data_IF_791868841477
#
_entry.id   IF_791868841477
#
_cell.length_a   1.000
_cell.length_b   1.000
_cell.length_c   1.000
_cell.angle_alpha   90.00
_cell.angle_beta   90.00
_cell.angle_gamma   90.00
#
_symmetry.space_group_name_H-M   'P 1'
#
loop_
_entity.id
_entity.type
_entity.pdbx_description
1 polymer ?
#
# COMPACT_ATOMS: atom_id res chain seq x y z
N UNK A 1 -13.66 -12.30 32.65
CA UNK A 1 -15.05 -12.56 31.86
C UNK A 1 -15.64 -12.07 30.47
N UNK A 2 -15.63 -13.25 29.53
CA UNK A 2 -16.15 -12.68 28.71
C UNK A 2 -17.67 -12.97 28.17
N UNK A 3 -18.79 -11.89 27.53
CA UNK A 3 -20.23 -12.31 27.31
C UNK A 3 -20.29 -13.13 25.91
N UNK A 4 -20.67 -13.85 25.85
CA UNK A 4 -20.81 -14.78 24.42
C UNK A 4 -22.27 -14.55 24.38
N UNK A 5 -22.77 -14.14 23.14
CA UNK A 5 -23.75 -13.84 22.40
C UNK A 5 -24.46 -15.63 21.55
N UNK A 6 -25.36 -16.59 21.58
CA UNK A 6 -25.65 -17.51 21.17
C UNK A 6 -26.35 -16.87 19.60
N UNK A 7 -26.38 -17.71 18.46
CA UNK A 7 -27.30 -17.54 17.40
C UNK A 7 -28.31 -16.58 17.89
N UNK A 8 -29.50 -17.52 18.56
CA UNK A 8 -30.81 -17.64 19.40
C UNK A 8 -30.63 -16.39 19.87
N UNK A 9 -29.58 -15.73 20.00
CA UNK A 9 -29.75 -14.44 21.16
C UNK A 9 -29.27 -14.79 23.00
N UNK A 10 -29.31 -15.98 22.96
CA UNK A 10 -28.78 -16.12 24.44
C UNK A 10 -27.60 -16.01 25.01
N UNK A 11 -27.35 -15.39 25.91
CA UNK A 11 -26.26 -15.18 26.81
C UNK A 11 -25.49 -16.02 27.43
N UNK A 12 -24.35 -16.05 27.20
CA UNK A 12 -23.75 -16.53 28.61
C UNK A 12 -21.72 -16.19 28.78
N UNK A 13 -21.74 -16.39 30.11
CA UNK A 13 -20.21 -16.08 30.21
C UNK A 13 -19.13 -17.04 30.32
N UNK A 14 -18.47 -17.12 29.59
CA UNK A 14 -16.83 -17.95 29.77
C UNK A 14 -16.20 -17.70 31.06
N UNK A 15 -16.18 -19.07 31.27
CA UNK A 15 -15.85 -19.14 32.84
C UNK A 15 -13.95 -19.49 32.77
N UNK A 16 -13.90 -20.42 31.77
CA UNK A 16 -12.68 -21.22 31.75
C UNK A 16 -12.33 -21.55 30.52
N UNK A 17 -11.10 -21.45 29.99
CA UNK A 17 -10.48 -21.61 28.28
C UNK A 17 -9.76 -22.75 28.37
N UNK A 18 -9.33 -24.14 28.04
CA UNK A 18 -8.51 -25.22 28.75
C UNK A 18 -8.56 -25.43 26.68
N UNK A 19 -7.32 -25.12 26.22
CA UNK A 19 -7.01 -25.41 25.17
C UNK A 19 -8.30 -25.39 23.64
N UNK A 20 -8.92 -26.24 23.03
CA UNK A 20 -9.72 -26.08 22.36
C UNK A 20 -11.07 -25.99 22.90
N UNK A 21 -11.55 -26.18 24.27
CA UNK A 21 -12.91 -26.45 25.18
C UNK A 21 -13.09 -24.72 26.17
N UNK A 22 -14.51 -24.30 25.79
CA UNK A 22 -14.46 -23.13 26.34
C UNK A 22 -15.86 -23.71 27.20
N UNK A 23 -15.39 -23.20 28.51
CA UNK A 23 -16.91 -23.95 29.73
C UNK A 23 -17.48 -22.15 29.80
N UNK A 24 -18.78 -22.37 29.57
CA UNK A 24 -19.63 -21.06 29.42
C UNK A 24 -20.65 -21.37 30.68
N UNK A 25 -21.27 -20.31 31.42
CA UNK A 25 -22.75 -20.47 32.28
C UNK A 25 -23.82 -19.57 31.88
N UNK A 26 -24.86 -19.84 31.68
CA UNK A 26 -26.17 -19.33 31.15
C UNK A 26 -26.04 -17.75 32.06
N UNK A 27 -26.08 -16.70 31.94
CA UNK A 27 -26.57 -15.60 32.55
C UNK A 27 -27.94 -15.63 33.12
N UNK A 28 -28.64 -16.41 32.42
CA UNK A 28 -30.60 -16.46 32.81
C UNK A 28 -31.20 -17.92 33.96
N UNK A 29 -29.93 -18.44 34.36
CA UNK A 29 -30.39 -19.49 34.67
C UNK A 29 -31.13 -20.74 34.01
N UNK A 30 -31.18 -20.41 32.57
CA UNK A 30 -31.73 -21.14 32.05
C UNK A 30 -30.59 -21.73 31.13
N UNK A 31 -30.94 -23.04 30.33
CA UNK A 31 -30.66 -24.16 30.22
C UNK A 31 -29.69 -22.95 28.69
N UNK A 32 -28.60 -23.74 28.40
CA UNK A 32 -28.07 -23.37 27.00
C UNK A 32 -28.31 -23.72 26.02
N UNK A 33 -28.56 -23.27 24.22
CA UNK A 33 -28.88 -24.40 23.50
C UNK A 33 -28.41 -25.09 23.11
N UNK A 34 -28.18 -25.91 22.42
CA UNK A 34 -26.89 -26.95 22.20
C UNK A 34 -26.31 -26.19 20.41
N UNK A 35 -25.38 -26.76 20.29
CA UNK A 35 -24.37 -25.95 19.50
C UNK A 35 -23.89 -27.15 18.57
N UNK A 36 -23.95 -26.34 17.30
CA UNK A 36 -23.74 -27.13 16.28
C UNK A 36 -22.35 -26.89 15.59
N UNK A 37 -21.64 -27.62 14.82
CA UNK A 37 -20.55 -27.14 14.06
C UNK A 37 -21.13 -26.63 13.05
N UNK A 38 -20.05 -24.89 12.90
CA UNK A 38 -20.86 -24.18 11.95
C UNK A 38 -21.09 -22.53 13.25
N UNK A 39 -21.73 -23.07 13.98
CA UNK A 39 -22.19 -21.78 14.81
C UNK A 39 -21.06 -20.50 14.90
N UNK A 40 -21.81 -19.14 15.08
CA UNK A 40 -21.24 -18.51 14.52
C UNK A 40 -21.51 -18.29 16.30
N UNK A 41 -20.63 -17.23 17.33
CA UNK A 41 -20.54 -16.65 18.57
C UNK A 41 -20.10 -15.05 18.41
N UNK A 42 -20.40 -14.54 18.33
CA UNK A 42 -20.30 -13.25 18.86
C UNK A 42 -20.06 -12.16 20.34
N UNK A 43 -18.97 -12.03 20.23
CA UNK A 43 -18.02 -11.36 21.49
C UNK A 43 -19.05 -10.17 22.08
N UNK A 44 -19.61 -9.62 22.66
CA UNK A 44 -20.52 -8.37 23.51
C UNK A 44 -19.61 -7.73 24.32
N UNK A 45 -19.01 -8.05 25.20
CA UNK A 45 -18.14 -7.27 26.51
C UNK A 45 -17.45 -8.06 26.94
N UNK A 46 -16.67 -7.69 27.94
CA UNK A 46 -16.14 -8.27 29.17
C UNK A 46 -16.96 -7.84 30.42
N UNK A 47 -17.10 -9.21 31.08
CA UNK A 47 -16.85 -8.17 32.89
C UNK A 47 -16.27 -8.70 33.54
N UNK A 48 -16.46 -7.60 34.28
CA UNK A 48 -15.37 -7.84 35.38
C UNK A 48 -15.64 -8.15 36.84
N UNK A 49 -15.44 -8.84 38.47
CA UNK A 49 -15.82 -9.16 39.20
C UNK A 49 -15.65 -8.02 39.90
N UNK A 50 -16.73 -6.98 40.72
CA UNK A 50 -16.67 -5.58 41.90
C UNK A 50 -15.20 -6.34 42.77
N UNK A 51 -14.34 -5.44 42.92
CA UNK A 51 -12.85 -5.92 44.05
C UNK A 51 -11.70 -6.67 43.21
N UNK A 52 -11.82 -6.80 42.19
CA UNK A 52 -11.18 -7.92 41.36
C UNK A 52 -9.87 -6.61 40.91
N UNK A 53 -8.31 -6.85 41.21
CA UNK A 53 -7.36 -6.31 41.01
C UNK A 53 -7.50 -5.62 39.71
N UNK A 54 -7.32 -4.02 39.27
CA UNK A 54 -6.97 -3.71 38.00
C UNK A 54 -6.30 -4.42 37.30
N UNK A 55 -4.86 -5.23 37.66
CA UNK A 55 -3.92 -5.34 36.89
C UNK A 55 -3.76 -6.36 36.66
N UNK A 56 -5.00 -7.44 37.26
CA UNK A 56 -5.26 -8.89 37.50
C UNK A 56 -5.25 -9.21 35.51
N UNK A 57 -5.88 -8.71 35.01
CA UNK A 57 -6.47 -8.71 33.58
C UNK A 57 -6.59 -7.32 32.84
N UNK A 58 -5.32 -7.21 32.56
CA UNK A 58 -4.88 -6.02 31.51
C UNK A 58 -4.86 -6.75 30.63
N UNK A 59 -5.29 -6.62 29.37
CA UNK A 59 -4.48 -7.09 28.02
C UNK A 59 -3.88 -6.00 27.07
N UNK A 60 -2.26 -6.92 27.59
CA UNK A 60 -1.19 -5.92 26.11
C UNK A 60 -1.45 -6.15 25.25
N UNK A 61 -1.94 -4.85 24.34
CA UNK A 61 -1.74 -5.16 23.01
C UNK A 61 -0.33 -5.12 22.63
N UNK A 62 0.26 -5.99 22.06
CA UNK A 62 1.02 -6.10 21.44
C UNK A 62 1.51 -5.59 20.09
N UNK A 63 2.12 -4.67 20.12
CA UNK A 63 2.47 -3.90 18.61
C UNK A 63 3.48 -4.75 17.84
N UNK A 64 3.11 -5.24 16.78
CA UNK A 64 3.88 -6.07 15.74
C UNK A 64 4.97 -5.40 15.15
N UNK A 65 5.82 -4.98 15.19
CA UNK A 65 6.94 -4.20 15.09
C UNK A 65 7.41 -4.79 13.40
N UNK A 66 7.76 -4.20 12.46
CA UNK A 66 7.66 -4.56 10.84
C UNK A 66 8.48 -3.57 10.33
N UNK A 67 10.24 -4.03 10.09
CA UNK A 67 10.78 -3.12 9.07
C UNK A 67 11.12 -3.37 7.86
N UNK A 68 11.65 -2.07 7.10
CA UNK A 68 11.68 -1.75 5.56
C UNK A 68 13.36 -1.48 5.74
N UNK A 69 13.66 -2.04 4.53
CA UNK A 69 15.24 -1.04 4.43
C UNK A 69 14.97 -0.01 3.37
N UNK A 70 15.71 0.73 3.30
CA UNK A 70 16.30 2.00 2.77
C UNK A 70 17.01 2.05 1.18
N UNK A 71 16.35 1.96 0.26
CA UNK A 71 16.85 1.67 -0.83
C UNK A 71 17.21 2.48 -1.81
N UNK A 72 18.58 2.72 -2.45
CA UNK A 72 19.33 2.91 -2.98
C UNK A 72 18.72 3.22 -4.18
N UNK A 73 18.37 4.39 -4.96
CA UNK A 73 18.57 4.38 -6.32
C UNK A 73 19.61 4.95 -7.13
N UNK A 74 19.81 5.01 -7.93
CA UNK A 74 21.38 5.79 -8.61
C UNK A 74 20.88 5.15 -10.32
N UNK A 75 20.86 6.63 -11.03
CA UNK A 75 20.94 7.10 -12.49
C UNK A 75 21.92 7.84 -12.27
N UNK A 76 23.15 7.45 -13.22
CA UNK A 76 24.17 8.19 -14.01
C UNK A 76 24.27 8.50 -15.39
N UNK A 77 25.14 9.66 -15.76
CA UNK A 77 25.12 9.96 -16.65
C UNK A 77 26.42 10.37 -17.14
N UNK A 78 27.60 9.88 -18.49
CA UNK A 78 28.26 10.64 -18.62
C UNK A 78 28.80 10.36 -20.48
N UNK A 79 29.31 11.62 -20.84
CA UNK A 79 29.36 12.66 -22.04
C UNK A 79 30.78 12.89 -22.21
N UNK A 80 31.51 12.39 -23.04
CA UNK A 80 32.25 12.77 -23.80
C UNK A 80 32.91 14.32 -24.31
N UNK A 81 33.87 15.25 -23.85
CA UNK A 81 33.52 16.46 -24.46
C UNK A 81 33.51 16.30 -26.13
N UNK A 82 34.00 15.50 -27.27
CA UNK A 82 33.95 15.19 -28.51
C UNK A 82 32.58 15.52 -28.70
N UNK A 83 31.76 14.41 -27.70
CA UNK A 83 29.98 14.41 -28.28
C UNK A 83 29.33 15.73 -28.13
N UNK A 84 29.90 16.42 -26.90
CA UNK A 84 29.30 17.51 -26.55
C UNK A 84 29.51 18.53 -27.46
N UNK A 85 30.48 18.48 -28.18
CA UNK A 85 30.76 19.48 -29.53
C UNK A 85 30.07 19.38 -30.52
N UNK A 86 29.99 17.93 -30.76
CA UNK A 86 29.53 17.06 -31.92
C UNK A 86 27.97 18.13 -31.86
N UNK A 87 27.32 17.57 -30.68
CA UNK A 87 26.13 18.28 -31.00
C UNK A 87 25.77 19.60 -30.33
N UNK A 88 26.94 20.28 -29.82
CA UNK A 88 26.84 21.40 -29.92
C UNK A 88 27.04 22.71 -31.31
N UNK A 89 28.00 21.67 -32.37
CA UNK A 89 27.98 22.25 -33.74
C UNK A 89 26.49 21.61 -35.02
N UNK A 90 26.18 20.52 -34.38
CA UNK A 90 24.93 20.09 -35.08
C UNK A 90 23.67 20.93 -34.42
N UNK A 91 23.57 22.38 -33.88
CA UNK A 91 22.90 22.85 -33.78
C UNK A 91 21.59 22.57 -32.00
N UNK A 92 21.87 21.26 -31.64
CA UNK A 92 21.21 20.64 -30.59
C UNK A 92 21.86 21.06 -29.67
N UNK A 93 21.36 22.11 -28.94
CA UNK A 93 22.15 22.79 -27.62
C UNK A 93 21.08 21.96 -26.43
N UNK A 94 20.28 21.75 -26.56
CA UNK A 94 19.32 21.40 -25.30
C UNK A 94 19.34 19.41 -24.98
N UNK A 95 20.31 18.83 -25.74
CA UNK A 95 20.06 17.21 -25.28
C UNK A 95 20.74 16.71 -23.73
N UNK A 96 21.81 17.93 -23.46
CA UNK A 96 21.87 17.57 -21.73
C UNK A 96 20.76 17.35 -21.32
N UNK A 97 20.07 18.36 -21.50
CA UNK A 97 18.80 18.36 -20.23
C UNK A 97 18.03 17.67 -20.73
N UNK A 98 17.74 17.29 -21.85
CA UNK A 98 16.95 15.86 -22.25
C UNK A 98 17.40 14.63 -21.80
N UNK A 99 18.63 14.27 -22.07
CA UNK A 99 19.31 13.20 -21.24
C UNK A 99 18.72 13.39 -19.77
N UNK A 100 19.03 14.65 -19.23
CA UNK A 100 18.64 14.18 -17.48
C UNK A 100 17.38 14.10 -17.55
N UNK A 101 16.55 14.89 -17.91
CA UNK A 101 15.23 14.87 -18.16
C UNK A 101 14.51 13.06 -17.98
N UNK A 102 15.45 12.25 -19.15
CA UNK A 102 15.01 11.33 -19.31
C UNK A 102 15.52 10.37 -18.24
N UNK A 103 16.66 10.67 -17.83
CA UNK A 103 17.26 9.56 -16.43
C UNK A 103 16.01 9.90 -15.07
N UNK A 104 16.03 11.11 -15.70
CA UNK A 104 14.87 11.78 -14.07
C UNK A 104 13.59 10.93 -14.28
N UNK A 105 12.89 10.89 -15.49
CA UNK A 105 11.89 9.83 -15.74
C UNK A 105 11.93 8.38 -15.84
N UNK A 106 12.92 7.70 -15.89
CA UNK A 106 13.92 6.66 -15.48
C UNK A 106 13.53 6.05 -14.06
N UNK A 107 14.12 7.42 -13.56
CA UNK A 107 13.86 7.35 -12.14
C UNK A 107 12.93 7.04 -10.82
N UNK A 108 11.89 7.98 -11.47
CA UNK A 108 10.59 7.67 -11.22
C UNK A 108 9.95 6.69 -11.15
N UNK A 109 10.29 5.93 -12.86
CA UNK A 109 9.60 4.78 -12.56
C UNK A 109 10.32 3.18 -11.99
N UNK A 110 11.43 3.80 -11.48
CA UNK A 110 11.74 2.89 -10.39
C UNK A 110 11.81 2.95 -9.55
N UNK A 111 11.17 4.23 -9.24
CA UNK A 111 11.01 4.60 -7.75
C UNK A 111 9.09 3.75 -7.51
N UNK A 112 8.51 4.27 -8.13
CA UNK A 112 7.01 3.84 -8.42
C UNK A 112 6.80 1.97 -8.70
N UNK A 113 7.49 1.60 -9.67
CA UNK A 113 7.68 0.22 -9.35
C UNK A 113 8.43 -0.64 -7.96
N UNK A 114 9.27 -0.08 -7.38
CA UNK A 114 9.84 -0.59 -5.85
C UNK A 114 8.73 -0.30 -4.99
N UNK A 115 8.12 1.35 -5.16
CA UNK A 115 6.69 1.20 -4.42
C UNK A 115 5.63 0.02 -4.24
N UNK A 116 5.67 -0.26 -5.07
CA UNK A 116 4.25 -0.81 -5.75
C UNK A 116 4.46 -2.45 -5.11
N UNK A 117 6.06 -2.68 -6.17
CA UNK A 117 6.12 -4.13 -6.08
C UNK A 117 7.67 -4.83 -5.85
N UNK A 118 8.41 -3.76 -4.56
CA UNK A 118 9.38 -4.14 -4.25
C UNK A 118 9.43 -5.26 -3.59
N UNK A 119 10.44 -6.47 -3.79
CA UNK A 119 10.73 -7.53 -2.31
C UNK A 119 11.66 -7.08 -1.84
N UNK A 120 11.59 -6.60 -0.20
CA UNK A 120 12.15 -6.29 0.59
C UNK A 120 13.41 -7.62 0.61
N UNK A 121 14.59 -7.59 0.72
CA UNK A 121 15.74 -7.79 0.71
C UNK A 121 17.00 -7.56 0.90
N UNK A 122 18.07 -8.24 1.17
CA UNK A 122 19.36 -8.11 0.99
C UNK A 122 19.79 -9.01 -0.35
N UNK A 123 20.94 -8.44 -0.95
CA UNK A 123 21.20 -8.79 -2.11
C UNK A 123 22.66 -8.33 -2.09
N UNK A 124 23.58 -9.80 -2.62
CA UNK A 124 25.04 -9.52 -2.55
C UNK A 124 24.92 -9.22 -3.76
N UNK A 125 25.33 -8.15 -4.42
CA UNK A 125 25.81 -7.84 -5.76
C UNK A 125 27.30 -8.22 -6.69
N UNK A 126 28.43 -7.96 -5.62
CA UNK A 126 29.41 -8.70 -5.54
C UNK A 126 30.14 -9.43 -4.07
N UNK A 127 31.46 -10.28 -4.32
CA UNK A 127 31.60 -10.27 -2.95
C UNK A 127 31.97 -9.06 -1.81
N UNK A 128 32.41 -7.91 -2.25
CA UNK A 128 32.21 -6.82 -0.67
C UNK A 128 30.92 -5.90 -1.35
N UNK A 129 29.38 -6.04 -1.89
CA UNK A 129 28.84 -4.91 -1.91
C UNK A 129 27.28 -5.44 -1.55
N UNK A 130 26.64 -5.01 -0.70
CA UNK A 130 25.27 -5.94 -0.05
C UNK A 130 24.46 -4.67 -0.43
N UNK A 131 23.38 -4.61 -1.38
CA UNK A 131 22.71 -4.03 -2.11
C UNK A 131 21.32 -4.44 -0.61
N UNK A 132 20.65 -3.56 -0.87
CA UNK A 132 19.24 -3.70 0.34
C UNK A 132 18.31 -3.12 -0.53
N UNK A 133 16.89 -3.67 -0.82
CA UNK A 133 15.76 -3.73 -1.49
C UNK A 133 14.79 -3.04 -0.06
N UNK A 134 13.72 -2.20 -1.22
CA UNK A 134 12.58 -2.23 0.12
C UNK A 134 11.80 -2.60 -0.56
N UNK A 135 10.88 -2.97 0.62
CA UNK A 135 9.28 -3.65 0.48
C UNK A 135 8.43 -2.92 -0.11
N UNK A 136 7.77 -2.81 -1.18
CA UNK A 136 6.56 -2.62 -2.06
C UNK A 136 5.69 -2.77 -1.45
N UNK A 137 4.35 -2.33 -1.50
CA UNK A 137 3.32 -1.62 -1.10
C UNK A 137 1.92 -3.01 -0.85
N UNK A 138 2.44 -3.85 -2.49
CA UNK A 138 1.37 -5.05 -2.50
C UNK A 138 2.50 -6.50 -1.47
N UNK A 139 3.82 -6.24 -1.47
CA UNK A 139 4.10 -7.65 -0.86
C UNK A 139 3.79 -7.46 0.39
N UNK A 140 3.29 -6.22 0.67
CA UNK A 140 3.48 -5.67 2.51
C UNK A 140 2.03 -6.42 2.65
N UNK A 141 1.11 -6.02 1.81
CA UNK A 141 -0.70 -6.27 2.29
C UNK A 141 -0.54 -7.77 2.25
N UNK A 142 0.32 -8.54 1.22
CA UNK A 142 0.27 -10.32 1.07
C UNK A 142 0.32 -10.70 2.69
N UNK A 143 2.25 -10.23 2.81
CA UNK A 143 2.69 -10.62 4.29
C UNK A 143 1.74 -10.53 5.46
N UNK A 144 0.57 -9.52 5.56
CA UNK A 144 0.03 -8.75 6.27
C UNK A 144 -1.34 -9.55 6.28
N UNK A 145 -1.33 -10.82 5.53
CA UNK A 145 -3.12 -11.07 5.49
C UNK A 145 -4.08 -10.21 4.96
N UNK A 146 -3.65 -9.19 4.23
CA UNK A 146 -5.27 -8.16 4.07
C UNK A 146 -6.00 -9.02 3.07
N UNK A 147 -7.55 -8.49 2.70
CA UNK A 147 -8.15 -9.14 1.95
C UNK A 147 -7.88 -8.81 0.74
N UNK A 148 -8.27 -9.78 -0.61
CA UNK A 148 -8.10 -9.96 -1.28
C UNK A 148 -9.30 -11.20 -2.33
N UNK A 149 -9.96 -10.55 -3.47
CA UNK A 149 -10.51 -11.07 -4.42
C UNK A 149 -10.17 -11.25 -5.59
N UNK A 150 -11.00 -12.75 -6.23
CA UNK A 150 -10.48 -12.79 -7.56
C UNK A 150 -12.04 -13.11 -8.63
N UNK A 151 -12.69 -11.83 -8.82
CA UNK A 151 -13.38 -11.84 -8.96
C UNK A 151 -14.11 -11.81 -10.64
N UNK A 152 -14.80 -12.40 -11.38
CA UNK A 152 -14.97 -11.98 -12.56
C UNK A 152 -15.48 -10.51 -12.96
N UNK A 153 -15.27 -10.25 -14.09
CA UNK A 153 -16.17 -8.75 -14.59
C UNK A 153 -17.43 -8.36 -13.78
N UNK A 154 -18.53 -9.87 -13.86
CA UNK A 154 -19.24 -10.02 -13.91
C UNK A 154 -19.68 -9.18 -12.18
N UNK A 155 -18.76 -10.16 -11.12
CA UNK A 155 -19.13 -10.11 -10.07
C UNK A 155 -18.22 -8.81 -9.06
N UNK A 156 -17.23 -8.27 -9.90
CA UNK A 156 -16.89 -6.63 -9.09
C UNK A 156 -17.03 -6.36 -8.82
N UNK A 157 -18.92 -5.79 -8.87
CA UNK A 157 -19.35 -5.39 -7.76
C UNK A 157 -19.20 -5.70 -6.24
N UNK A 158 -20.11 -6.99 -6.30
CA UNK A 158 -19.86 -7.59 -5.21
C UNK A 158 -19.05 -7.77 -4.24
N UNK A 159 -17.64 -8.08 -5.07
CA UNK A 159 -16.73 -8.35 -4.43
C UNK A 159 -15.77 -7.17 -3.83
N UNK A 160 -15.89 -5.92 -4.47
CA UNK A 160 -15.71 -4.59 -3.82
C UNK A 160 -16.75 -3.78 -3.06
N UNK A 161 -18.34 -4.26 -3.20
CA UNK A 161 -18.85 -4.07 -1.92
C UNK A 161 -18.73 -4.85 -0.74
N UNK A 162 -18.26 -6.02 -0.52
CA UNK A 162 -18.07 -7.03 0.22
C UNK A 162 -16.77 -7.25 1.29
N UNK A 163 -15.73 -6.54 0.37
CA UNK A 163 -14.34 -6.24 0.80
C UNK A 163 -14.19 -4.81 1.94
N UNK A 164 -14.87 -3.85 0.98
CA UNK A 164 -14.81 -2.43 1.40
C UNK A 164 -15.38 -2.53 2.61
N UNK A 165 -17.10 -3.37 2.94
CA UNK A 165 -17.22 -3.18 4.17
C UNK A 165 -16.57 -3.86 5.18
N UNK A 166 -16.09 -5.11 4.67
CA UNK A 166 -15.50 -5.71 5.67
C UNK A 166 -13.60 -5.08 6.49
N UNK A 167 -13.27 -4.31 5.44
CA UNK A 167 -11.98 -3.35 5.85
C UNK A 167 -12.43 -1.95 6.65
N UNK A 168 -14.21 -1.48 6.24
CA UNK A 168 -14.12 -0.54 7.17
C UNK A 168 -14.14 -0.87 8.48
N UNK A 169 -14.65 -1.92 9.08
CA UNK A 169 -14.29 -1.80 10.18
C UNK A 169 -13.11 -2.17 11.18
N UNK A 170 -12.06 -2.08 10.18
CA UNK A 170 -10.28 -1.98 10.76
C UNK A 170 -10.37 -0.50 10.62
N UNK A 171 -11.30 0.31 10.05
CA UNK A 171 -10.87 1.83 9.87
C UNK A 171 -11.68 2.65 9.92
N UNK A 172 -12.41 3.46 10.39
CA UNK A 172 -13.46 3.84 10.61
C UNK A 172 -13.71 4.93 9.65
N UNK A 173 -14.23 4.90 8.58
CA UNK A 173 -14.94 5.60 7.38
C UNK A 173 -13.40 5.80 6.49
N UNK A 174 -13.21 7.29 6.60
CA UNK A 174 -12.02 7.44 5.90
C UNK A 174 -11.90 7.46 3.86
N UNK A 175 -10.73 8.43 3.76
CA UNK A 175 -10.40 8.38 1.92
C UNK A 175 -9.88 7.11 1.67
N UNK A 176 -10.31 6.70 0.77
CA UNK A 176 -9.37 5.70 0.39
C UNK A 176 -8.98 5.61 -1.45
N UNK A 177 -8.01 5.45 -1.77
CA UNK A 177 -7.66 5.41 -3.27
C UNK A 177 -7.49 4.47 -3.55
N UNK A 178 -8.16 4.31 -5.10
CA UNK A 178 -8.24 3.06 -5.91
C UNK A 178 -7.33 3.15 -6.86
N UNK A 179 -6.13 2.46 -7.02
CA UNK A 179 -4.76 2.50 -8.07
C UNK A 179 -5.33 1.61 -9.08
N UNK A 180 -5.52 1.79 -10.44
CA UNK A 180 -5.81 0.89 -11.43
C UNK A 180 -5.57 1.88 -12.87
N UNK A 181 -5.39 0.39 -13.79
CA UNK A 181 -5.48 0.69 -15.35
C UNK A 181 -6.83 1.68 -15.47
N UNK A 182 -6.91 2.48 -16.53
CA UNK A 182 -7.85 3.50 -17.09
C UNK A 182 -8.84 2.24 -17.21
N UNK A 183 -8.58 1.30 -17.98
CA UNK A 183 -9.50 0.07 -18.09
C UNK A 183 -10.15 -0.33 -17.80
N UNK A 184 -9.79 -0.69 -15.84
CA UNK A 184 -10.46 -1.22 -14.86
C UNK A 184 -11.37 0.00 -13.88
N UNK A 185 -10.49 0.87 -14.22
CA UNK A 185 -11.30 1.94 -13.67
C UNK A 185 -12.42 2.76 -14.11
N UNK A 186 -12.76 2.38 -15.56
CA UNK A 186 -14.06 2.68 -16.53
C UNK A 186 -14.79 1.05 -15.89
N UNK A 187 -14.56 -0.21 -15.74
CA UNK A 187 -15.53 -1.14 -15.35
C UNK A 187 -16.02 -0.73 -14.57
N UNK A 188 -15.12 -0.63 -13.43
CA UNK A 188 -15.44 -0.17 -12.18
C UNK A 188 -16.42 1.30 -12.32
N UNK A 189 -16.84 2.26 -12.99
CA UNK A 189 -17.37 3.22 -13.20
C UNK A 189 -18.33 2.70 -13.50
N UNK A 190 -18.87 1.77 -14.00
CA UNK A 190 -19.86 1.52 -15.05
C UNK A 190 -20.89 1.18 -13.69
N UNK A 191 -19.99 0.04 -12.85
CA UNK A 191 -20.64 -0.38 -11.11
C UNK A 191 -21.42 0.62 -10.82
N UNK A 192 -21.01 1.97 -10.68
CA UNK A 192 -20.89 3.14 -9.99
C UNK A 192 -22.13 4.01 -10.17
N UNK A 193 -22.59 3.57 -11.56
CA UNK A 193 -23.35 4.52 -11.94
C UNK A 193 -24.82 4.58 -11.80
N UNK A 194 -25.28 3.30 -10.68
CA UNK A 194 -26.46 2.85 -10.70
C UNK A 194 -26.75 4.25 -9.64
N UNK A 195 -27.92 4.57 -9.78
CA UNK A 195 -28.78 5.88 -9.07
C UNK A 195 -28.91 5.92 -7.68
N UNK A 196 -28.83 4.91 -7.01
CA UNK A 196 -27.81 5.09 -5.31
C UNK A 196 -26.69 5.24 -4.90
N UNK A 197 -25.80 5.45 -5.68
CA UNK A 197 -24.51 6.05 -5.31
C UNK A 197 -24.33 7.45 -6.10
N UNK A 198 -24.32 8.30 -5.14
CA UNK A 198 -24.59 9.71 -5.52
C UNK A 198 -22.60 10.24 -6.01
N UNK A 199 -22.84 10.83 -7.15
CA UNK A 199 -21.67 11.60 -7.91
C UNK A 199 -21.58 12.73 -6.79
N UNK A 200 -20.07 13.06 -6.30
CA UNK A 200 -20.32 14.49 -5.29
C UNK A 200 -18.98 14.50 -6.41
N UNK A 201 -19.28 15.31 -7.20
CA UNK A 201 -18.06 16.47 -8.02
C UNK A 201 -17.09 17.32 -7.05
N UNK A 202 -16.30 16.55 -6.70
CA UNK A 202 -15.55 17.18 -5.74
C UNK A 202 -14.45 18.33 -6.22
N UNK A 203 -14.25 19.02 -5.46
CA UNK A 203 -13.66 20.82 -5.65
C UNK A 203 -12.56 20.24 -6.52
N UNK A 204 -11.97 20.98 -7.47
CA UNK A 204 -10.99 21.23 -8.15
C UNK A 204 -9.42 21.31 -7.83
N UNK A 205 -8.62 20.08 -6.91
CA UNK A 205 -7.71 20.42 -6.92
C UNK A 205 -7.03 19.97 -8.31
N UNK A 206 -6.65 20.90 -8.45
CA UNK A 206 -5.16 20.91 -10.00
C UNK A 206 -5.89 20.86 -10.57
N UNK A 207 -7.19 21.25 -11.67
CA UNK A 207 -7.78 20.95 -13.17
C UNK A 207 -7.73 19.32 -12.96
N UNK A 208 -7.91 18.34 -12.02
CA UNK A 208 -8.40 17.38 -12.09
C UNK A 208 -9.78 16.96 -12.00
N UNK A 209 -10.40 16.34 -12.88
CA UNK A 209 -12.24 16.03 -11.98
C UNK A 209 -11.91 14.73 -11.51
N UNK A 210 -11.34 14.72 -10.47
CA UNK A 210 -11.71 13.26 -9.44
C UNK A 210 -12.56 12.82 -9.32
N UNK A 211 -13.53 12.47 -10.07
CA UNK A 211 -14.61 11.27 -9.76
C UNK A 211 -14.64 10.42 -8.47
N UNK A 212 -15.15 10.59 -7.69
CA UNK A 212 -15.32 10.32 -5.90
C UNK A 212 -16.67 9.44 -6.14
N UNK A 213 -16.05 8.38 -5.25
CA UNK A 213 -17.01 7.11 -5.29
C UNK A 213 -17.70 7.28 -3.46
N UNK A 214 -18.46 6.80 -3.34
CA UNK A 214 -18.85 7.08 -1.93
C UNK A 214 -19.89 5.97 -1.53
N UNK A 215 -19.27 4.75 -0.73
CA UNK A 215 -20.24 3.77 0.24
C UNK A 215 -20.51 3.82 1.34
N UNK A 216 -21.49 4.29 1.84
CA UNK A 216 -21.50 4.67 2.98
C UNK A 216 -21.18 5.82 3.61
N UNK A 217 -20.30 5.97 4.45
CA UNK A 217 -19.03 7.15 4.88
C UNK A 217 -17.68 6.78 4.38
N UNK A 218 -17.61 5.52 3.63
CA UNK A 218 -16.43 5.91 3.11
C UNK A 218 -16.22 6.54 1.41
N UNK A 219 -14.81 7.10 1.39
CA UNK A 219 -14.93 7.84 0.17
C UNK A 219 -13.78 6.83 -0.43
N UNK A 220 -13.90 7.03 -2.07
CA UNK A 220 -12.96 5.88 -2.96
C UNK A 220 -12.76 6.77 -3.60
N UNK A 221 -11.26 7.15 -4.60
CA UNK A 221 -11.17 8.07 -4.74
C UNK A 221 -10.21 7.65 -6.08
N UNK A 222 -10.75 7.50 -7.19
CA UNK A 222 -10.01 6.72 -7.97
C UNK A 222 -8.63 7.24 -9.09
N UNK A 223 -7.38 6.51 -8.91
CA UNK A 223 -6.11 7.44 -9.61
C UNK A 223 -5.83 6.05 -10.81
N UNK A 224 -5.56 6.90 -11.97
CA UNK A 224 -4.82 5.95 -13.07
C UNK A 224 -3.59 5.65 -13.18
N UNK A 225 -3.18 4.29 -13.09
CA UNK A 225 -1.77 3.83 -13.49
C UNK A 225 -1.79 3.10 -14.28
N UNK A 226 -1.01 3.54 -15.52
CA UNK A 226 -1.23 3.40 -16.93
C UNK A 226 0.35 2.09 -16.68
N UNK A 227 1.18 2.89 -15.72
CA UNK A 227 2.51 1.95 -15.80
C UNK A 227 1.74 0.52 -15.19
N UNK A 228 0.92 0.42 -15.10
CA UNK A 228 0.38 -1.78 -15.00
C UNK A 228 0.67 -2.63 -16.03
N UNK A 229 -0.03 -1.71 -17.05
CA UNK A 229 -0.12 -2.34 -18.56
C UNK A 229 1.64 -2.57 -18.80
N UNK A 230 2.34 -1.90 -18.07
CA UNK A 230 3.92 -2.01 -18.77
C UNK A 230 4.62 -3.30 -18.49
N UNK A 231 4.49 -4.41 -19.47
CA UNK A 231 5.47 -5.50 -18.92
C UNK A 231 6.94 -5.60 -18.36
N UNK A 232 7.67 -4.35 -18.97
CA UNK A 232 8.68 -4.02 -18.74
C UNK A 232 8.83 -3.51 -16.75
N UNK A 233 7.77 -3.42 -17.03
CA UNK A 233 7.52 -2.26 -15.19
C UNK A 233 6.74 -3.71 -14.13
N UNK A 234 5.74 -4.18 -14.77
CA UNK A 234 4.98 -5.24 -13.85
C UNK A 234 4.56 -6.25 -15.05
N UNK A 235 4.08 -7.18 -13.84
CA UNK A 235 3.88 -8.81 -14.54
C UNK A 235 2.18 -8.09 -15.01
N UNK A 236 2.11 -9.07 -15.90
CA UNK A 236 0.91 -8.73 -16.73
C UNK A 236 -0.54 -9.27 -16.23
N UNK A 237 -0.52 -9.80 -15.29
CA UNK A 237 -1.79 -9.94 -14.18
C UNK A 237 -1.85 -8.22 -13.51
N UNK A 238 -1.11 -7.36 -13.34
CA UNK A 238 -1.23 -5.92 -13.03
C UNK A 238 -2.28 -5.20 -13.42
N UNK A 239 -2.11 -5.63 -15.13
CA UNK A 239 -3.25 -4.69 -15.83
C UNK A 239 -4.35 -4.91 -15.79
N UNK A 240 -4.66 -6.18 -14.65
CA UNK A 240 -5.88 -5.91 -14.19
C UNK A 240 -6.33 -6.30 -12.72
N UNK A 241 -5.35 -5.66 -12.27
CA UNK A 241 -5.44 -5.65 -10.85
C UNK A 241 -6.28 -4.14 -10.59
N UNK A 242 -6.82 -4.28 -9.06
CA UNK A 242 -7.12 -2.91 -8.41
C UNK A 242 -6.52 -2.98 -7.35
N UNK A 243 -6.32 -1.52 -6.65
CA UNK A 243 -5.60 -1.63 -5.29
C UNK A 243 -6.27 -0.65 -4.87
N UNK A 244 -6.87 -0.85 -4.06
CA UNK A 244 -7.68 -0.20 -2.87
C UNK A 244 -7.03 0.44 -1.60
N UNK A 245 -6.74 1.31 -1.76
CA UNK A 245 -5.07 1.47 -0.33
C UNK A 245 -5.80 2.84 0.19
N UNK A 246 -5.04 2.78 1.91
CA UNK A 246 -5.24 3.93 3.12
C UNK A 246 -4.55 4.46 2.82
N UNK A 247 -4.11 5.65 1.99
CA UNK A 247 -2.46 6.27 1.53
C UNK A 247 -2.44 7.08 3.65
N UNK A 248 -3.25 7.61 4.52
CA UNK A 248 -3.02 7.93 5.23
C UNK A 248 -1.78 6.90 6.17
N UNK A 249 -2.07 5.93 5.59
CA UNK A 249 -0.89 4.44 6.78
C UNK A 249 0.04 4.12 5.80
N UNK A 250 0.32 4.77 4.73
CA UNK A 250 1.69 4.64 3.76
C UNK A 250 1.93 6.26 3.76
N UNK A 251 3.03 6.26 4.08
CA UNK A 251 4.41 7.38 3.75
C UNK A 251 5.74 6.71 3.09
N UNK A 252 5.94 7.78 2.26
CA UNK A 252 7.93 7.93 1.88
C UNK A 252 8.19 8.17 3.65
N UNK A 253 9.52 7.23 3.37
CA UNK A 253 10.45 7.61 4.44
C UNK A 253 11.49 7.58 3.71
N UNK A 254 12.60 8.84 4.42
CA UNK A 254 14.12 9.31 3.36
C UNK A 254 15.06 9.10 4.58
N UNK A 255 16.20 8.72 4.77
CA UNK A 255 17.46 8.78 5.74
C UNK A 255 17.28 10.10 6.25
N UNK A 256 17.60 10.16 7.68
CA UNK A 256 17.74 11.38 8.01
C UNK A 256 19.37 12.40 7.23
N UNK A 257 19.09 13.27 7.58
CA UNK A 257 20.01 14.43 7.21
C UNK A 257 20.39 14.31 5.05
N UNK A 258 20.01 13.02 4.92
CA UNK A 258 19.99 13.28 3.23
C UNK A 258 18.74 14.05 2.19
N UNK A 259 18.81 14.58 1.41
CA UNK A 259 17.85 14.67 0.70
C UNK A 259 17.12 13.62 -0.07
N UNK A 260 15.73 13.47 -0.09
CA UNK A 260 14.55 12.75 -0.80
C UNK A 260 15.65 12.51 -2.10
N UNK A 261 16.08 13.45 -3.09
CA UNK A 261 16.43 13.17 -4.19
C UNK A 261 17.77 14.21 -4.22
N UNK A 262 18.89 13.83 -5.01
CA UNK A 262 20.14 14.89 -5.24
C UNK A 262 20.76 14.86 -6.54
N UNK A 263 20.52 15.47 -7.21
CA UNK A 263 21.55 15.77 -8.71
C UNK A 263 22.56 15.80 -8.52
N UNK A 264 23.66 15.37 -8.64
CA UNK A 264 25.20 15.76 -8.40
C UNK A 264 25.96 15.54 -9.62
N UNK A 265 26.85 16.45 -10.01
CA UNK A 265 27.86 16.74 -10.87
C UNK A 265 29.12 16.57 -10.27
N UNK A 266 29.91 15.91 -11.40
CA UNK A 266 31.52 15.96 -10.61
C UNK A 266 32.23 17.04 -10.52
N UNK A 267 31.93 18.03 -11.20
CA UNK A 267 31.68 19.57 -10.75
C UNK A 267 32.00 20.34 -9.76
N UNK A 268 30.79 19.06 -8.78
CA UNK A 268 30.63 20.29 -7.78
C UNK A 268 31.48 18.97 -6.40
N UNK A 269 32.18 18.26 -7.07
CA UNK A 269 33.34 17.48 -5.69
C UNK A 269 34.45 18.06 -5.99
N UNK A 270 34.69 19.53 -6.53
CA UNK A 270 35.80 19.87 -6.31
C UNK A 270 37.41 19.97 -6.43
N UNK A 271 37.11 18.54 -8.07
CA UNK A 271 38.40 17.96 -8.58
C UNK A 271 39.68 19.25 -9.05
N UNK A 272 40.15 19.68 -8.68
CA UNK A 272 41.48 20.34 -8.51
C UNK A 272 41.91 19.83 -9.44
N UNK A 273 42.27 20.35 -10.57
CA UNK A 273 43.26 20.50 -11.54
C UNK A 273 43.47 18.89 -12.37
N UNK A 274 42.02 17.98 -13.09
CA UNK A 274 41.79 17.10 -14.01
C UNK A 274 41.01 17.96 -15.16
N UNK A 275 41.61 17.95 -16.52
CA UNK A 275 41.41 18.16 -17.01
C UNK A 275 40.46 17.26 -17.69
N UNK A 276 39.56 16.82 -17.17
CA UNK A 276 38.19 15.52 -17.69
C UNK A 276 37.75 15.65 -18.86
N UNK A 277 37.87 14.50 -19.63
CA UNK A 277 37.82 14.55 -20.78
C UNK A 277 36.04 14.23 -21.04
N UNK A 278 35.65 14.04 -19.81
CA UNK A 278 34.13 13.80 -19.60
C UNK A 278 33.44 14.79 -18.89
N UNK A 279 31.98 14.93 -19.22
CA UNK A 279 31.13 15.97 -18.43
C UNK A 279 30.11 14.72 -17.68
N UNK A 280 29.80 13.89 -16.14
CA UNK A 280 29.53 13.18 -16.08
C UNK A 280 28.37 14.04 -14.74
N UNK A 281 27.70 13.26 -14.27
CA UNK A 281 26.52 13.03 -13.11
C UNK A 281 25.67 12.05 -12.78
N UNK A 282 24.83 12.29 -11.79
CA UNK A 282 24.45 11.32 -11.59
C UNK A 282 23.12 11.74 -10.47
N UNK A 283 21.75 11.35 -10.48
CA UNK A 283 20.68 11.27 -9.11
C UNK A 283 20.74 10.45 -8.60
N UNK A 284 20.55 10.81 -7.46
CA UNK A 284 20.26 9.93 -5.96
C UNK A 284 19.33 9.91 -5.52
N UNK A 285 18.52 8.79 -5.20
CA UNK A 285 18.00 8.91 -4.01
C UNK A 285 17.71 7.77 -3.12
N UNK A 286 17.69 8.01 -2.01
CA UNK A 286 17.47 6.94 -0.62
C UNK A 286 15.97 7.39 0.09
N UNK A 287 15.73 6.39 -0.34
CA UNK A 287 14.41 5.95 0.14
C UNK A 287 13.78 4.62 0.32
N UNK A 288 12.52 4.84 1.83
CA UNK A 288 11.98 3.56 2.00
C UNK A 288 10.44 3.66 2.32
N UNK A 289 9.46 2.81 2.40
CA UNK A 289 8.23 3.07 2.28
C UNK A 289 7.55 2.30 3.93
N UNK A 290 7.08 3.19 4.57
CA UNK A 290 6.15 2.48 5.82
C UNK A 290 5.02 2.72 5.12
N UNK A 291 4.96 1.48 5.78
CA UNK A 291 2.92 0.79 5.97
C UNK A 291 1.95 0.43 6.63
N UNK A 292 1.66 1.57 7.80
CA UNK A 292 1.34 0.85 8.71
C UNK A 292 0.60 0.13 9.71
N UNK A 293 -0.56 0.15 8.86
CA UNK A 293 -2.22 -0.25 8.32
C UNK A 293 -2.35 -1.23 7.12
N UNK A 294 -1.45 -2.08 7.04
CA UNK A 294 -1.90 -3.09 5.58
C UNK A 294 -2.78 -4.02 5.58
N UNK A 295 -3.71 -3.89 6.98
CA UNK A 295 -4.80 -4.96 7.02
C UNK A 295 -5.99 -3.74 6.25
N UNK A 296 -5.82 -2.78 6.56
CA UNK A 296 -7.41 -1.44 5.84
C UNK A 296 -7.26 -1.41 4.62
N UNK A 297 -6.75 -2.11 4.01
CA UNK A 297 -6.36 -1.95 2.45
C UNK A 297 -7.02 -3.25 1.73
N UNK A 298 -7.44 -3.97 0.49
CA UNK A 298 -7.48 -4.79 -0.19
C UNK A 298 -7.05 -4.74 -1.57
N UNK A 299 -7.16 -5.66 -2.12
CA UNK A 299 -6.98 -5.77 -3.15
C UNK A 299 -7.72 -6.92 -4.38
N UNK A 300 -8.18 -6.27 -5.51
CA UNK A 300 -9.02 -7.54 -6.48
C UNK A 300 -8.36 -7.50 -7.80
N UNK A 301 -8.59 -8.59 -8.08
CA UNK A 301 -7.82 -9.19 -9.47
C UNK A 301 -8.80 -10.04 -9.97
N UNK A 302 -8.87 -8.84 -11.24
CA UNK A 302 -10.16 -9.62 -12.07
C UNK A 302 -9.62 -10.69 -13.04
N UNK A 303 -10.51 -11.69 -13.15
CA UNK A 303 -10.25 -12.72 -14.25
C UNK A 303 -10.73 -12.32 -15.35
#
# INVERSE_FOLDING_TARGET
DLIIVYPDNTKAVVKSIAGLNVTVESQTNAGLPAVTAGDIFSIQSTIQADGMDYFSNYERLETVTRYNYIQLFLRAWRWSRLELLKHQNAGTTNFLERDKAEKMRQMRTDLFVSFFNGNRGEFRISNSYLAKAMGGIFPTMQAAGSMSANPTLAGLRAAFETLAFATNFKKEGGTRFIYGTDEMLYELSKIFKDPGLRYAPNDTVANMNLMEYRLGSMRFVPVSCELFKEQSCFPQEWARKLLILDQETISPVKMKGLPSMYIGSTLDRGAKGTREAFQDGYIEANMSLMFNNPIGSFTIDVQ
#
